data_IF_653103840655
#
_entry.id   IF_653103840655
#
_cell.length_a   1.000
_cell.length_b   1.000
_cell.length_c   1.000
_cell.angle_alpha   90.00
_cell.angle_beta   90.00
_cell.angle_gamma   90.00
#
_symmetry.space_group_name_H-M   'P 1'
#
loop_
_entity.id
_entity.type
_entity.pdbx_description
1 polymer ?
#
# COMPACT_ATOMS: atom_id res chain seq x y z
N UNK A 1 -29.33 4.32 3.04
CA UNK A 1 -29.26 6.14 3.34
C UNK A 1 -27.91 6.37 2.31
N UNK A 2 -28.43 7.36 1.30
CA UNK A 2 -27.68 7.74 0.43
C UNK A 2 -26.92 9.09 0.30
N UNK A 3 -25.78 9.86 0.57
CA UNK A 3 -25.62 11.43 0.90
C UNK A 3 -25.52 11.87 -0.02
N UNK A 4 -26.21 12.53 -1.01
CA UNK A 4 -25.70 13.23 -2.15
C UNK A 4 -25.14 14.70 -1.60
N UNK A 5 -24.32 14.90 -2.05
CA UNK A 5 -23.42 16.55 -1.99
C UNK A 5 -23.59 16.72 -3.17
N UNK A 6 -24.47 18.47 -2.93
CA UNK A 6 -24.46 19.46 -3.54
C UNK A 6 -22.82 20.15 -3.65
N UNK A 7 -21.79 20.47 -4.49
CA UNK A 7 -20.92 20.97 -4.64
C UNK A 7 -21.57 21.98 -5.17
N UNK A 8 -20.26 23.17 -4.16
CA UNK A 8 -20.66 24.89 -4.21
C UNK A 8 -21.71 25.72 -4.88
N UNK A 9 -22.69 26.31 -4.67
CA UNK A 9 -23.31 27.08 -4.53
C UNK A 9 -24.53 26.52 -6.08
N UNK A 10 -25.97 26.95 -5.68
CA UNK A 10 -27.08 26.69 -6.28
C UNK A 10 -27.41 26.80 -7.31
N UNK A 11 -26.86 25.68 -8.42
CA UNK A 11 -27.44 25.17 -9.84
C UNK A 11 -27.79 23.91 -9.62
N UNK A 12 -29.47 23.71 -9.71
CA UNK A 12 -29.97 22.21 -10.00
C UNK A 12 -29.38 21.83 -11.13
N UNK A 13 -27.62 20.63 -11.23
CA UNK A 13 -27.77 19.83 -12.37
C UNK A 13 -28.07 18.85 -11.78
N UNK A 14 -29.21 18.34 -12.70
CA UNK A 14 -29.70 16.98 -11.86
C UNK A 14 -29.59 15.78 -12.00
N UNK A 15 -28.25 15.73 -12.00
CA UNK A 15 -27.83 14.21 -11.65
C UNK A 15 -27.00 14.49 -10.21
N UNK A 16 -28.27 13.32 -9.50
CA UNK A 16 -27.71 13.00 -8.11
C UNK A 16 -26.47 12.63 -8.50
N UNK A 17 -25.41 13.05 -7.65
CA UNK A 17 -24.17 12.10 -7.81
C UNK A 17 -24.16 11.17 -6.43
N UNK A 18 -24.32 10.01 -6.41
CA UNK A 18 -24.20 9.40 -4.96
C UNK A 18 -22.69 9.11 -4.43
N UNK A 19 -21.97 10.16 -3.56
CA UNK A 19 -20.80 10.28 -3.45
C UNK A 19 -20.80 9.26 -2.17
N UNK A 20 -21.35 9.19 -1.49
CA UNK A 20 -21.65 8.14 -0.18
C UNK A 20 -22.81 7.64 -0.03
N UNK A 21 -22.36 6.04 0.16
CA UNK A 21 -23.68 5.14 0.98
C UNK A 21 -23.45 4.73 2.13
N UNK A 22 -24.16 4.65 3.22
CA UNK A 22 -24.81 4.38 4.58
C UNK A 22 -25.84 3.51 4.48
N UNK A 23 -25.54 2.16 5.18
CA UNK A 23 -26.24 0.82 4.91
C UNK A 23 -27.08 0.57 6.33
N UNK A 24 -27.78 0.10 6.23
CA UNK A 24 -28.23 -0.85 7.52
C UNK A 24 -27.79 -1.38 8.44
N UNK A 25 -26.97 -1.99 7.68
CA UNK A 25 -25.80 -3.03 8.40
C UNK A 25 -24.95 -2.09 8.99
N UNK A 26 -24.20 -1.04 8.50
CA UNK A 26 -23.62 -0.61 9.37
C UNK A 26 -21.80 -0.34 7.96
N UNK A 27 -22.12 -0.53 6.75
CA UNK A 27 -21.44 -0.53 5.62
C UNK A 27 -21.69 1.17 5.25
N UNK A 28 -20.43 1.19 5.02
CA UNK A 28 -20.07 2.46 4.19
C UNK A 28 -19.08 2.35 2.96
N UNK A 29 -20.07 3.24 1.96
CA UNK A 29 -19.37 2.96 0.89
C UNK A 29 -19.20 4.52 -0.19
N UNK A 30 -17.50 4.50 -0.94
CA UNK A 30 -17.39 6.11 -1.22
C UNK A 30 -17.00 5.55 -2.51
N UNK A 31 -18.23 6.08 -3.47
CA UNK A 31 -17.75 5.52 -5.31
C UNK A 31 -18.32 4.79 -5.30
N UNK A 32 -19.08 3.61 -4.32
CA UNK A 32 -20.31 2.42 -4.65
C UNK A 32 -21.31 2.65 -3.60
N UNK A 33 -22.54 2.52 -4.40
CA UNK A 33 -23.56 2.24 -3.65
C UNK A 33 -23.76 1.04 -2.83
N UNK A 34 -23.15 -0.01 -3.30
CA UNK A 34 -23.57 -1.43 -2.56
C UNK A 34 -21.98 -2.14 -1.75
N UNK A 35 -21.63 -1.81 -0.79
CA UNK A 35 -20.31 -2.09 -0.65
C UNK A 35 -20.19 -3.47 0.50
N UNK A 36 -19.88 -3.83 -0.09
CA UNK A 36 -19.56 -5.47 0.41
C UNK A 36 -18.49 -5.30 1.66
N UNK A 37 -17.94 -4.77 2.42
CA UNK A 37 -17.59 -4.33 3.51
C UNK A 37 -17.63 -3.73 4.78
N UNK A 38 -17.34 -3.36 5.62
CA UNK A 38 -17.61 -1.77 6.27
C UNK A 38 -17.44 -0.54 6.11
N UNK A 39 -16.22 -0.72 5.05
CA UNK A 39 -15.47 0.65 4.75
C UNK A 39 -15.18 0.03 2.94
N UNK A 40 -15.80 0.55 2.15
CA UNK A 40 -15.33 0.46 0.56
C UNK A 40 -15.06 1.74 -0.14
N UNK A 41 -14.07 1.89 -0.40
CA UNK A 41 -13.81 3.52 -1.61
C UNK A 41 -13.39 3.11 -2.78
N UNK A 42 -13.83 2.97 -3.44
CA UNK A 42 -14.13 2.48 -4.78
C UNK A 42 -14.12 3.84 -5.92
N UNK A 43 -12.87 3.72 -6.48
CA UNK A 43 -12.39 4.83 -7.39
C UNK A 43 -11.03 4.47 -8.10
N UNK A 44 -11.06 4.87 -9.46
CA UNK A 44 -10.03 4.45 -10.83
C UNK A 44 -9.04 5.58 -10.15
N UNK A 45 -8.04 5.49 -9.30
CA UNK A 45 -7.27 6.63 -8.99
C UNK A 45 -6.49 6.48 -7.47
N UNK A 46 -6.60 7.67 -6.80
CA UNK A 46 -6.11 7.59 -5.57
C UNK A 46 -7.21 7.40 -4.74
N UNK A 47 -7.45 6.38 -3.62
CA UNK A 47 -8.55 5.82 -3.21
C UNK A 47 -8.43 6.48 -1.77
N UNK A 48 -7.46 6.72 -0.64
CA UNK A 48 -7.20 6.98 0.97
C UNK A 48 -6.55 8.06 0.93
N UNK A 49 -6.29 9.30 0.38
CA UNK A 49 -5.37 10.07 1.05
C UNK A 49 -5.08 10.02 2.66
N UNK A 50 -3.98 10.50 3.85
CA UNK A 50 -3.91 10.61 4.58
C UNK A 50 -2.79 12.01 4.86
N UNK A 51 -3.58 13.13 5.04
CA UNK A 51 -2.74 14.12 4.51
C UNK A 51 -2.22 14.74 6.33
N UNK A 52 -0.88 15.40 6.51
CA UNK A 52 -0.70 15.88 7.46
C UNK A 52 -0.73 17.55 6.84
N UNK A 53 -0.45 17.90 6.14
CA UNK A 53 -0.45 19.40 5.29
C UNK A 53 -1.11 19.89 3.73
N UNK A 54 -0.67 21.05 3.42
CA UNK A 54 -1.33 20.64 1.94
C UNK A 54 0.30 20.34 1.00
N UNK A 55 0.82 19.69 1.84
CA UNK A 55 2.30 19.24 0.95
C UNK A 55 2.74 17.98 1.05
N UNK A 56 2.29 17.34 2.64
CA UNK A 56 2.45 15.99 2.98
C UNK A 56 1.49 15.27 3.07
N UNK A 57 1.55 14.05 2.93
CA UNK A 57 0.51 12.89 2.91
C UNK A 57 1.06 11.42 2.27
N UNK A 58 0.04 10.57 2.19
CA UNK A 58 0.70 9.55 1.61
C UNK A 58 -0.89 9.01 1.01
N UNK A 59 -0.88 8.21 0.40
CA UNK A 59 -1.95 7.89 -0.24
C UNK A 59 -1.85 6.21 -0.55
N UNK A 60 -3.31 5.68 -0.71
CA UNK A 60 -3.17 4.18 -0.77
C UNK A 60 -4.28 3.71 -1.96
N UNK A 61 -3.66 3.05 -2.58
CA UNK A 61 -4.43 2.73 -3.79
C UNK A 61 -4.35 1.40 -4.49
N UNK A 62 -5.22 0.75 -5.17
CA UNK A 62 -5.23 -0.68 -5.80
C UNK A 62 -5.38 -0.24 -6.98
N UNK A 63 -4.80 -0.87 -8.00
CA UNK A 63 -4.42 -0.50 -9.68
C UNK A 63 -5.09 -1.30 -10.16
N UNK A 64 -5.09 -1.53 -11.41
CA UNK A 64 -6.48 -2.36 -12.58
C UNK A 64 -5.53 -3.89 -12.57
N UNK A 65 -4.65 -4.07 -11.61
CA UNK A 65 -3.84 -5.53 -11.91
C UNK A 65 -4.57 -6.23 -10.28
N UNK A 66 -4.79 -5.41 -9.42
CA UNK A 66 -4.98 -5.48 -7.83
C UNK A 66 -3.83 -5.19 -7.31
N UNK A 67 -2.72 -4.73 -7.46
CA UNK A 67 -2.24 -4.23 -6.75
C UNK A 67 -1.98 -3.13 -6.11
N UNK A 68 -1.96 -3.40 -4.30
CA UNK A 68 -1.85 -2.26 -3.59
C UNK A 68 -0.33 -1.47 -3.43
N UNK A 69 -0.30 -0.12 -3.79
CA UNK A 69 0.81 0.82 -3.91
C UNK A 69 0.29 1.77 -2.67
N UNK A 70 1.53 2.29 -1.43
CA UNK A 70 1.47 3.21 -0.80
C UNK A 70 1.86 4.04 -1.12
N UNK A 71 1.95 5.27 -1.71
CA UNK A 71 2.88 6.34 -2.05
C UNK A 71 3.05 7.88 -1.04
N UNK A 72 3.91 7.94 -0.23
CA UNK A 72 4.07 8.96 0.68
C UNK A 72 4.93 9.72 -0.32
N UNK A 73 4.69 11.22 -0.02
CA UNK A 73 5.54 12.50 -0.46
C UNK A 73 6.95 12.73 -0.17
N UNK A 74 7.04 11.98 1.06
CA UNK A 74 8.27 11.77 1.55
C UNK A 74 8.86 10.74 1.30
N UNK A 75 10.06 10.09 1.60
CA UNK A 75 11.29 9.54 0.90
C UNK A 75 10.87 7.55 1.30
N UNK A 76 9.86 7.75 2.13
CA UNK A 76 9.94 6.51 2.96
C UNK A 76 8.55 5.59 3.01
N UNK A 77 8.35 4.53 3.60
CA UNK A 77 7.16 4.14 4.18
C UNK A 77 7.76 3.74 5.12
N UNK A 78 7.76 3.79 6.80
CA UNK A 78 8.32 3.32 7.72
C UNK A 78 7.53 2.80 8.63
N UNK A 79 7.88 1.16 9.36
CA UNK A 79 7.26 -0.08 10.24
C UNK A 79 8.05 0.28 11.45
N UNK A 80 8.42 1.52 11.79
CA UNK A 80 8.80 1.87 12.79
C UNK A 80 9.70 0.88 13.90
N UNK A 81 11.06 0.60 13.01
CA UNK A 81 11.66 -0.64 13.66
C UNK A 81 10.96 -2.06 13.71
N UNK A 82 10.04 -2.16 12.98
CA UNK A 82 9.59 -3.68 12.90
C UNK A 82 9.82 -4.49 11.85
N UNK A 83 9.88 -5.69 11.40
CA UNK A 83 10.44 -6.51 10.38
C UNK A 83 9.18 -6.32 9.46
N UNK A 84 9.62 -6.36 8.38
CA UNK A 84 8.66 -6.28 7.25
C UNK A 84 8.69 -8.04 6.40
N UNK A 85 7.95 -9.21 6.80
CA UNK A 85 7.48 -10.23 6.80
C UNK A 85 6.86 -10.10 5.27
N UNK A 86 7.38 -10.28 4.38
CA UNK A 86 6.89 -10.83 3.00
C UNK A 86 7.10 -11.99 2.49
N UNK A 87 5.62 -12.74 2.18
CA UNK A 87 5.66 -13.49 1.39
C UNK A 87 5.77 -13.89 -0.09
N UNK A 88 7.00 -14.24 -0.94
CA UNK A 88 7.69 -13.48 -2.39
C UNK A 88 8.88 -12.86 -2.47
N UNK A 89 9.00 -12.09 -3.42
CA UNK A 89 10.24 -11.54 -3.86
C UNK A 89 10.09 -9.43 -3.38
N UNK A 90 11.02 -9.53 -2.35
CA UNK A 90 11.27 -7.90 -2.54
C UNK A 90 12.08 -7.43 -3.85
N UNK A 91 11.14 -7.15 -4.57
CA UNK A 91 11.90 -6.82 -6.23
C UNK A 91 12.51 -5.13 -6.19
N UNK A 92 13.54 -5.47 -5.21
CA UNK A 92 14.23 -3.97 -5.20
C UNK A 92 15.81 -4.09 -6.06
N UNK A 93 16.20 -3.32 -6.76
CA UNK A 93 17.50 -3.40 -7.54
C UNK A 93 18.50 -2.84 -6.45
N UNK A 94 18.22 -2.32 -5.14
CA UNK A 94 19.00 -2.33 -3.82
C UNK A 94 18.07 -2.43 -2.76
N UNK A 95 18.56 -3.49 -1.98
CA UNK A 95 18.07 -3.48 -0.67
C UNK A 95 18.99 -3.45 0.07
N UNK A 96 19.14 -2.01 0.80
CA UNK A 96 19.78 -1.56 1.68
C UNK A 96 19.12 -2.15 3.32
N UNK A 97 19.92 -2.50 3.92
CA UNK A 97 19.48 -3.70 5.21
C UNK A 97 20.86 -2.78 6.31
N UNK A 98 20.89 -2.21 7.29
CA UNK A 98 21.46 -2.22 8.11
C UNK A 98 21.24 -3.16 9.60
N UNK A 99 21.87 -4.32 9.01
CA UNK A 99 22.09 -5.41 9.78
C UNK A 99 22.61 -6.68 9.20
N UNK A 100 22.05 -8.09 9.87
CA UNK A 100 22.21 -9.29 8.99
C UNK A 100 21.12 -9.36 7.89
N UNK A 101 21.33 -9.85 6.81
CA UNK A 101 20.49 -10.13 6.04
C UNK A 101 20.62 -11.87 6.13
N UNK A 102 19.52 -12.18 6.74
CA UNK A 102 19.72 -13.57 6.75
C UNK A 102 18.75 -14.20 5.42
N UNK A 103 19.12 -14.24 4.20
CA UNK A 103 18.38 -14.24 3.09
C UNK A 103 18.94 -16.29 2.60
N UNK A 104 17.67 -16.96 2.95
CA UNK A 104 17.76 -18.34 3.49
C UNK A 104 18.10 -18.66 1.72
N UNK A 105 18.27 -17.97 0.69
CA UNK A 105 18.41 -18.21 -0.96
C UNK A 105 19.85 -17.21 -1.39
N UNK A 106 19.95 -16.88 -0.39
CA UNK A 106 21.71 -15.85 -1.02
C UNK A 106 22.50 -16.98 0.12
N UNK A 107 22.94 -17.89 -0.17
CA UNK A 107 24.26 -18.81 -0.32
C UNK A 107 25.26 -17.98 -0.85
N UNK A 108 25.95 -17.21 -0.09
CA UNK A 108 27.31 -17.11 -1.09
C UNK A 108 27.75 -19.04 -0.16
N UNK A 109 28.17 -19.38 -1.93
CA UNK A 109 28.73 -20.96 -1.03
C UNK A 109 29.97 -21.06 -0.03
N UNK A 110 29.54 -21.19 1.38
CA UNK A 110 30.67 -21.02 1.68
C UNK A 110 31.25 -22.63 1.19
N UNK A 111 32.12 -22.85 0.17
CA UNK A 111 33.39 -23.92 -0.47
C UNK A 111 33.77 -24.06 1.27
N UNK A 112 33.39 -25.25 1.67
CA UNK A 112 34.05 -25.66 2.80
C UNK A 112 35.01 -26.36 2.04
N UNK A 113 36.29 -26.26 2.66
CA UNK A 113 37.40 -27.22 2.02
C UNK A 113 37.39 -28.67 2.72
N UNK A 114 37.82 -30.04 2.58
CA UNK A 114 37.18 -31.37 3.05
C UNK A 114 37.79 -31.58 4.25
N UNK A 115 38.12 -30.39 5.30
CA UNK A 115 38.48 -30.22 6.58
C UNK A 115 37.80 -29.25 7.03
N UNK A 116 36.81 -29.31 6.18
CA UNK A 116 35.57 -27.77 7.00
C UNK A 116 36.35 -26.16 7.50
N UNK A 117 37.03 -26.01 6.58
CA UNK A 117 37.38 -24.37 6.44
C UNK A 117 36.58 -23.68 5.82
N UNK A 118 36.29 -22.02 6.17
CA UNK A 118 35.92 -21.31 4.85
C UNK A 118 36.55 -21.46 3.72
N UNK A 119 36.88 -21.40 3.00
CA UNK A 119 37.34 -20.78 1.59
C UNK A 119 37.09 -19.74 1.25
N UNK A 120 37.65 -18.54 1.20
CA UNK A 120 37.38 -17.39 0.58
C UNK A 120 37.03 -17.54 -0.37
N UNK A 121 36.14 -17.35 -1.60
CA UNK A 121 36.23 -17.43 -2.97
C UNK A 121 36.85 -16.62 -3.49
N UNK A 122 38.29 -16.23 -4.46
CA UNK A 122 38.87 -15.48 -4.87
C UNK A 122 38.61 -14.97 -5.99
N UNK A 123 37.56 -14.00 -6.59
CA UNK A 123 37.27 -13.23 -8.12
C UNK A 123 37.82 -13.80 -9.01
#
# INVERSE_FOLDING_TARGET
LTIALKEGTLYDTSDTVDVMALRSNGNVGIGVIDPDTRLEVFYAGDQLKLSFDGTDNAVFAVDTNGVLTITPSGAAVDFASKNLTSVGTIASGVITQSGTTLANTYQAKNTWDATYNLVMMTI
#
